data_IF_216954474352
#
_entry.id   IF_216954474352
#
_cell.length_a   1.000
_cell.length_b   1.000
_cell.length_c   1.000
_cell.angle_alpha   90.00
_cell.angle_beta   90.00
_cell.angle_gamma   90.00
#
_symmetry.space_group_name_H-M   'P 1'
#
loop_
_entity.id
_entity.type
_entity.pdbx_description
1 polymer ?
#
# COMPACT_ATOMS: atom_id res chain seq x y z
N UNK A 1 2.21 -21.44 -2.29
CA UNK A 1 2.83 -20.61 -2.63
C UNK A 1 2.25 -19.19 -2.74
N UNK A 2 1.42 -18.65 -1.84
CA UNK A 2 0.33 -17.61 -0.84
C UNK A 2 1.18 -16.14 -1.97
N UNK A 3 0.70 -16.13 -3.10
CA UNK A 3 0.66 -15.06 -3.60
C UNK A 3 -0.01 -13.94 -3.06
N UNK A 4 1.50 -13.12 -3.21
CA UNK A 4 1.03 -11.75 -2.81
C UNK A 4 0.68 -10.74 -3.70
N UNK A 5 -0.82 -11.00 -3.48
CA UNK A 5 -1.86 -10.23 -4.51
C UNK A 5 -2.15 -8.83 -4.13
N UNK A 6 -1.64 -7.78 -5.47
CA UNK A 6 -2.05 -6.13 -5.37
C UNK A 6 -3.25 -6.48 -6.09
N UNK A 7 -3.67 -5.50 -4.29
CA UNK A 7 -5.07 -4.75 -3.81
C UNK A 7 -5.15 -3.79 -4.84
N UNK A 8 -6.13 -3.19 -5.30
CA UNK A 8 -6.46 -1.97 -5.66
C UNK A 8 -7.70 -1.27 -5.41
N UNK A 9 -7.64 -0.27 -4.80
CA UNK A 9 -8.56 0.63 -4.55
C UNK A 9 -9.07 1.95 -5.27
N UNK A 10 -9.47 2.64 -5.58
CA UNK A 10 -9.66 4.09 -6.22
C UNK A 10 -10.22 4.69 -4.91
N UNK A 11 -10.01 5.59 -4.62
CA UNK A 11 -9.28 6.77 -3.75
C UNK A 11 -9.01 8.07 -4.36
N UNK A 12 -10.27 8.77 -3.90
CA UNK A 12 -10.20 10.72 -4.53
C UNK A 12 -9.86 11.03 -6.34
N UNK A 13 -10.09 9.85 -7.12
CA UNK A 13 -9.33 9.70 -8.25
C UNK A 13 -7.94 9.21 -8.23
N UNK A 14 -7.45 8.65 -7.77
CA UNK A 14 -6.25 7.80 -7.32
C UNK A 14 -6.04 6.58 -6.98
N UNK A 15 -5.68 5.35 -7.90
CA UNK A 15 -5.36 4.03 -8.19
C UNK A 15 -4.06 3.99 -6.51
N UNK A 16 -5.13 2.94 -5.51
CA UNK A 16 -3.86 3.08 -4.17
C UNK A 16 -3.81 1.26 -4.59
N UNK A 17 -2.79 1.25 -4.36
CA UNK A 17 -2.15 -0.44 -5.19
C UNK A 17 -1.64 -0.76 -3.70
N UNK A 18 -2.29 -1.30 -3.23
CA UNK A 18 -1.81 -2.66 -1.69
C UNK A 18 -0.94 -3.87 -2.36
N UNK A 19 0.12 -4.18 -1.43
CA UNK A 19 0.76 -5.54 -1.63
C UNK A 19 0.97 -5.37 0.04
N UNK A 20 0.21 -6.89 0.37
CA UNK A 20 0.83 -7.53 1.99
C UNK A 20 1.23 -8.69 1.94
N UNK A 21 2.62 -8.92 2.31
CA UNK A 21 3.39 -9.74 2.21
C UNK A 21 4.06 -10.38 2.93
N UNK A 22 4.25 -11.46 3.64
CA UNK A 22 4.96 -12.57 5.08
C UNK A 22 6.65 -11.49 4.78
N UNK A 23 7.31 -11.18 5.97
CA UNK A 23 8.69 -10.38 6.27
C UNK A 23 9.24 -11.63 6.91
N UNK A 24 9.86 -12.41 5.90
CA UNK A 24 11.02 -13.44 6.81
C UNK A 24 10.61 -14.45 6.32
N UNK A 25 11.75 -15.64 6.38
CA UNK A 25 11.58 -17.38 5.60
C UNK A 25 10.86 -17.77 6.54
N UNK A 26 10.62 -17.56 8.15
CA UNK A 26 9.97 -18.62 9.06
C UNK A 26 8.83 -17.22 9.69
N UNK A 27 8.34 -16.74 8.70
CA UNK A 27 7.28 -15.47 9.22
C UNK A 27 5.62 -16.06 9.38
N UNK A 28 6.22 -16.88 10.72
CA UNK A 28 4.35 -16.86 11.60
C UNK A 28 4.29 -15.28 12.12
N UNK A 29 3.62 -14.37 11.88
CA UNK A 29 3.18 -13.30 12.50
C UNK A 29 4.22 -12.41 11.93
N UNK A 30 4.32 -12.30 11.27
CA UNK A 30 5.44 -10.68 10.60
C UNK A 30 5.21 -10.67 9.04
N UNK A 31 3.87 -9.59 9.20
CA UNK A 31 3.68 -9.10 7.66
C UNK A 31 4.14 -7.88 7.48
N UNK A 32 4.33 -7.29 6.43
CA UNK A 32 4.66 -6.24 6.03
C UNK A 32 3.93 -5.69 4.83
N UNK A 33 3.68 -4.21 4.78
CA UNK A 33 2.95 -3.94 3.55
C UNK A 33 4.06 -2.92 2.60
N UNK A 34 3.85 -2.82 1.25
CA UNK A 34 3.63 -1.95 0.43
C UNK A 34 2.27 -1.51 -0.61
N UNK A 35 2.86 0.37 -0.23
CA UNK A 35 1.45 0.77 -0.94
C UNK A 35 2.21 1.90 -2.08
N UNK A 36 1.33 1.86 -3.17
CA UNK A 36 1.75 2.41 -4.22
C UNK A 36 0.40 3.50 -4.52
N UNK A 37 0.98 4.42 -4.79
CA UNK A 37 -0.37 5.48 -5.26
C UNK A 37 0.12 6.18 -6.57
N UNK A 38 -0.59 6.00 -7.68
CA UNK A 38 -0.86 6.71 -8.77
C UNK A 38 -2.01 7.52 -8.97
N UNK A 39 -1.66 8.44 -10.37
CA UNK A 39 -2.84 9.01 -10.95
C UNK A 39 -3.43 7.49 -11.46
N UNK A 40 -4.65 8.43 -11.36
CA UNK A 40 -5.95 7.65 -12.58
C UNK A 40 -5.09 7.15 -13.64
N UNK A 41 -4.98 5.92 -14.38
CA UNK A 41 -5.23 6.11 -15.90
C UNK A 41 -3.23 6.69 -16.12
N UNK A 42 -2.17 6.43 -15.14
CA UNK A 42 -0.90 6.89 -14.93
C UNK A 42 0.05 5.31 -15.04
N UNK A 43 0.16 4.84 -15.60
CA UNK A 43 1.42 3.59 -15.72
C UNK A 43 1.97 3.87 -14.29
N UNK A 44 1.85 2.92 -13.18
CA UNK A 44 2.49 2.31 -12.13
C UNK A 44 3.83 2.07 -12.36
N UNK A 45 4.17 1.89 -13.39
CA UNK A 45 6.04 1.55 -13.38
C UNK A 45 6.45 2.54 -14.19
N UNK A 46 5.72 3.70 -14.16
CA UNK A 46 6.69 5.10 -14.45
C UNK A 46 7.08 5.94 -12.96
N UNK A 47 7.88 5.82 -12.69
CA UNK A 47 8.76 6.16 -11.00
C UNK A 47 8.92 7.58 -10.67
N UNK A 48 8.25 8.58 -12.43
CA UNK A 48 7.92 10.15 -11.62
C UNK A 48 6.65 10.77 -11.00
N UNK A 49 5.40 9.76 -10.80
CA UNK A 49 4.50 10.26 -10.50
C UNK A 49 3.77 9.29 -9.32
N UNK A 50 4.15 8.12 -9.15
CA UNK A 50 3.85 7.19 -8.17
C UNK A 50 4.76 7.02 -6.81
N UNK A 51 3.95 7.45 -5.99
CA UNK A 51 4.31 7.43 -4.58
C UNK A 51 4.24 6.10 -3.84
N UNK A 52 5.27 5.75 -3.55
CA UNK A 52 5.68 4.34 -3.03
C UNK A 52 5.99 4.41 -1.36
N UNK A 53 4.79 3.63 -0.75
CA UNK A 53 5.03 3.42 1.28
C UNK A 53 5.16 2.06 1.09
N UNK A 54 6.07 1.78 2.39
CA UNK A 54 6.45 0.63 2.59
C UNK A 54 6.13 0.91 4.40
N UNK A 55 5.62 0.02 4.88
CA UNK A 55 5.55 -0.58 6.07
C UNK A 55 7.20 -0.13 7.21
N UNK A 56 8.30 -0.54 6.18
CA UNK A 56 9.49 -0.33 6.68
C UNK A 56 9.52 -1.16 7.88
N UNK A 57 10.27 -1.11 8.80
CA UNK A 57 10.12 -1.94 10.37
C UNK A 57 8.97 -2.37 10.97
N UNK A 58 7.64 -1.78 10.62
CA UNK A 58 6.68 -1.86 11.14
C UNK A 58 6.62 -3.59 10.68
N UNK A 59 5.67 -4.40 11.71
CA UNK A 59 5.95 -5.72 11.18
C UNK A 59 4.14 -6.21 12.40
N UNK A 60 3.30 -6.57 11.37
CA UNK A 60 2.09 -7.42 11.92
C UNK A 60 1.67 -8.31 12.20
N UNK A 61 1.15 -8.77 13.07
CA UNK A 61 0.62 -10.26 13.85
C UNK A 61 0.08 -11.32 12.76
N UNK A 62 -0.74 -10.33 11.95
CA UNK A 62 -1.63 -11.05 10.92
C UNK A 62 -1.55 -10.62 9.47
N UNK A 63 -2.07 -10.74 8.55
CA UNK A 63 -2.22 -10.49 6.80
C UNK A 63 -3.44 -9.34 7.20
N UNK A 64 -4.26 -9.51 7.76
CA UNK A 64 -5.43 -8.10 7.64
C UNK A 64 -5.43 -7.36 8.34
N UNK A 65 -4.58 -7.34 9.52
CA UNK A 65 -3.64 -6.40 10.01
C UNK A 65 -2.65 -4.72 9.56
N UNK A 66 -1.61 -5.78 8.75
CA UNK A 66 -1.20 -5.14 7.38
C UNK A 66 -1.66 -4.51 6.19
N UNK A 67 -3.03 -5.47 6.01
CA UNK A 67 -4.27 -5.05 4.88
C UNK A 67 -4.56 -3.66 5.55
N UNK A 68 -5.45 -3.41 6.49
CA UNK A 68 -6.17 -2.39 6.82
C UNK A 68 -4.94 -1.25 7.49
N UNK A 69 -3.69 -1.69 8.21
CA UNK A 69 -2.49 -0.52 8.23
C UNK A 69 -2.01 0.50 6.39
N UNK A 70 -2.02 -0.67 5.51
CA UNK A 70 -1.65 -0.37 3.95
C UNK A 70 -2.81 0.71 4.07
N UNK A 71 -4.15 0.11 3.65
CA UNK A 71 -5.00 0.82 2.76
C UNK A 71 -5.17 2.40 3.76
N UNK A 72 -4.77 2.53 5.15
CA UNK A 72 -5.41 3.82 5.98
C UNK A 72 -3.72 4.41 5.38
N UNK A 73 -2.53 3.99 5.32
CA UNK A 73 -1.26 4.48 5.07
C UNK A 73 -1.89 5.36 3.86
N UNK A 74 -1.97 4.14 2.64
CA UNK A 74 -2.21 4.66 1.40
C UNK A 74 -3.63 5.48 1.20
N UNK A 75 -4.53 5.85 1.87
CA UNK A 75 -5.45 6.72 2.08
C UNK A 75 -4.71 8.16 2.39
N UNK A 76 -4.43 8.17 3.58
CA UNK A 76 -3.18 9.48 4.08
C UNK A 76 -2.28 9.74 3.24
N UNK A 77 -1.58 9.18 2.43
CA UNK A 77 -0.83 9.60 1.54
C UNK A 77 -1.47 10.15 0.42
N UNK A 78 -2.59 9.74 -0.56
CA UNK A 78 -3.63 10.25 -1.63
C UNK A 78 -4.18 11.98 -1.03
N UNK A 79 -4.55 11.86 0.31
CA UNK A 79 -4.82 13.12 1.13
C UNK A 79 -3.53 14.17 1.13
N UNK A 80 -2.38 13.30 1.49
CA UNK A 80 -1.61 14.64 1.47
C UNK A 80 -1.16 15.09 0.48
N UNK A 81 -1.07 14.29 -1.00
CA UNK A 81 -0.89 14.62 -2.10
C UNK A 81 -2.07 15.78 -2.55
N UNK A 82 -3.31 15.51 -2.16
CA UNK A 82 -4.39 16.40 -2.94
C UNK A 82 -4.25 17.61 -1.96
N UNK A 83 -3.93 17.52 -0.99
CA UNK A 83 -3.64 18.19 -0.11
C UNK A 83 -5.73 18.04 0.70
N UNK A 84 -5.84 18.46 1.92
CA UNK A 84 -7.09 18.55 2.72
C UNK A 84 -8.25 18.88 2.07
N UNK A 85 -9.29 18.33 1.61
CA UNK A 85 -10.53 18.85 1.21
C UNK A 85 -10.96 20.10 2.46
N UNK A 86 -11.13 21.05 1.27
CA UNK A 86 -11.74 22.94 1.85
C UNK A 86 -13.37 22.36 1.92
#
# INVERSE_FOLDING_TARGET
MENAEWRVEEYRGMDVYVLVSPQGQDSIGRWGYEVRVSQEGADPADAGDTELLASGPQQFATRHAAEVAAFGAGYALVDRLLGPVE
#
